data_IF_448269714564
#
_entry.id   IF_448269714564
#
_cell.length_a   1.000
_cell.length_b   1.000
_cell.length_c   1.000
_cell.angle_alpha   90.00
_cell.angle_beta   90.00
_cell.angle_gamma   90.00
#
_symmetry.space_group_name_H-M   'P 1'
#
loop_
_entity.id
_entity.type
_entity.pdbx_description
1 polymer ?
#
# COMPACT_ATOMS: atom_id res chain seq x y z
N UNK A 1 5.34 10.15 25.12
CA UNK A 1 4.80 9.51 23.70
C UNK A 1 4.13 8.27 23.82
N UNK A 2 2.83 8.39 24.42
CA UNK A 2 2.25 6.63 25.64
C UNK A 2 1.52 6.06 24.00
N UNK A 3 0.39 7.06 23.34
CA UNK A 3 -0.08 6.84 22.42
C UNK A 3 0.54 6.28 21.28
N UNK A 4 1.43 6.84 20.42
CA UNK A 4 2.02 5.56 19.47
C UNK A 4 2.81 4.54 19.69
N UNK A 5 3.06 4.08 20.82
CA UNK A 5 3.60 2.89 21.18
C UNK A 5 2.46 1.87 21.59
N UNK A 6 1.34 2.09 21.61
CA UNK A 6 0.62 1.36 22.07
C UNK A 6 -0.39 1.62 21.25
N UNK A 7 -0.39 2.02 19.99
CA UNK A 7 -1.35 2.02 18.48
C UNK A 7 -0.87 0.53 17.75
N UNK A 8 -1.34 -0.95 17.62
CA UNK A 8 -1.79 -1.98 17.21
C UNK A 8 -2.03 -1.93 16.06
N UNK A 9 -1.23 -2.72 15.04
CA UNK A 9 -1.55 -2.86 13.43
C UNK A 9 -2.95 -2.35 12.88
N UNK A 10 -2.86 -1.69 11.81
CA UNK A 10 -4.04 -1.93 11.33
C UNK A 10 -4.17 -2.41 10.11
N UNK A 11 -4.21 -3.51 10.07
CA UNK A 11 -5.03 -4.05 8.79
C UNK A 11 -6.49 -3.52 8.23
N UNK A 12 -6.13 -2.52 7.03
CA UNK A 12 -7.37 -2.32 6.73
C UNK A 12 -7.91 -3.82 5.27
N UNK A 13 -6.97 -4.39 4.76
CA UNK A 13 -7.44 -5.39 4.43
C UNK A 13 -6.35 -6.26 4.06
N UNK A 14 -6.36 -7.32 3.18
CA UNK A 14 -4.65 -8.33 3.16
C UNK A 14 -4.02 -7.53 2.35
N UNK A 15 -4.25 -6.73 1.01
CA UNK A 15 -3.22 -6.47 0.85
C UNK A 15 -3.04 -4.84 0.99
N UNK A 16 -3.46 -4.56 2.39
CA UNK A 16 -2.90 -3.30 2.47
C UNK A 16 -3.42 -3.09 4.53
N UNK A 17 -1.71 -3.68 4.96
CA UNK A 17 -1.82 -3.61 6.42
C UNK A 17 -1.25 -2.62 6.99
N UNK A 18 -1.07 -1.93 7.76
CA UNK A 18 -0.08 -0.36 8.28
C UNK A 18 1.00 -1.04 9.45
N UNK A 19 2.15 -1.09 9.33
CA UNK A 19 3.07 -1.10 10.41
C UNK A 19 2.88 -0.37 11.86
N UNK A 20 2.33 -1.06 12.84
CA UNK A 20 2.49 -0.45 14.31
C UNK A 20 4.23 0.60 14.06
N UNK A 21 4.33 1.06 15.28
CA UNK A 21 5.38 1.96 15.59
C UNK A 21 6.72 1.06 15.88
N UNK A 22 6.23 -0.08 16.13
CA UNK A 22 7.59 -1.27 16.57
C UNK A 22 8.07 -2.01 15.64
N UNK A 23 7.04 -2.67 14.36
CA UNK A 23 7.40 -3.01 13.50
C UNK A 23 8.11 -1.69 12.40
N UNK A 24 7.72 -0.66 12.22
CA UNK A 24 8.13 0.16 11.65
C UNK A 24 9.45 0.59 11.93
N UNK A 25 9.73 0.68 13.52
CA UNK A 25 11.02 0.81 13.58
C UNK A 25 12.18 -0.47 13.40
N UNK A 26 11.30 -1.47 13.42
CA UNK A 26 12.11 -2.44 13.57
C UNK A 26 12.56 -2.42 11.60
N UNK A 27 11.49 -2.49 10.98
CA UNK A 27 11.33 -3.37 9.28
C UNK A 27 12.44 -1.86 9.11
N UNK A 28 12.39 -0.55 9.27
CA UNK A 28 13.18 0.65 8.48
C UNK A 28 14.34 0.20 9.06
N UNK A 29 15.23 -0.43 10.39
CA UNK A 29 16.24 -0.28 10.77
C UNK A 29 16.51 -1.41 9.94
N UNK A 30 16.40 -2.64 9.79
CA UNK A 30 16.57 -3.61 8.85
C UNK A 30 16.94 -2.92 7.37
N UNK A 31 16.33 -2.37 6.64
CA UNK A 31 16.41 -1.38 5.72
C UNK A 31 17.37 -0.49 5.88
N UNK A 32 17.71 0.22 6.68
CA UNK A 32 18.91 0.82 6.90
C UNK A 32 20.58 -0.20 6.41
N UNK A 33 19.82 -0.89 7.56
CA UNK A 33 21.50 -1.66 7.75
C UNK A 33 22.03 -2.53 6.71
N UNK A 34 21.13 -2.96 5.60
CA UNK A 34 21.03 -4.16 4.42
C UNK A 34 21.17 -3.30 3.04
N UNK A 35 20.35 -2.13 3.18
CA UNK A 35 20.22 -1.52 2.04
C UNK A 35 19.88 -0.16 2.27
N UNK A 36 21.04 0.86 2.44
CA UNK A 36 21.20 1.77 3.01
C UNK A 36 20.89 2.98 1.83
N UNK A 37 21.02 2.65 0.55
CA UNK A 37 20.39 3.28 -1.09
C UNK A 37 19.25 3.34 -0.62
N UNK A 38 19.06 2.33 -0.47
CA UNK A 38 17.25 2.21 -0.31
C UNK A 38 16.68 2.96 0.58
N UNK A 39 17.06 2.59 1.92
CA UNK A 39 16.56 3.60 3.03
C UNK A 39 16.70 4.81 3.40
N UNK A 40 17.23 5.12 2.73
CA UNK A 40 17.76 6.98 1.84
C UNK A 40 16.44 7.66 1.30
N UNK A 41 15.99 6.66 0.34
CA UNK A 41 14.73 7.17 -0.57
C UNK A 41 13.65 6.97 0.32
N UNK A 42 13.20 5.52 0.50
CA UNK A 42 12.41 4.75 1.19
C UNK A 42 12.23 4.65 2.53
N UNK A 43 10.59 4.74 3.44
CA UNK A 43 10.31 4.57 4.66
C UNK A 43 9.58 3.27 4.32
N UNK A 44 9.48 2.29 5.07
CA UNK A 44 8.58 1.07 4.87
C UNK A 44 7.25 1.34 6.06
N UNK A 45 6.15 1.11 5.66
CA UNK A 45 5.13 1.95 6.11
C UNK A 45 3.86 0.72 6.32
N UNK A 46 3.68 -0.36 5.83
CA UNK A 46 2.89 -1.63 5.82
C UNK A 46 3.55 -2.71 4.57
N UNK A 47 2.86 -3.63 4.71
CA UNK A 47 3.21 -4.74 4.13
C UNK A 47 1.70 -5.53 3.27
N UNK A 48 1.97 -6.08 1.85
CA UNK A 48 0.94 -6.37 1.35
C UNK A 48 0.39 -7.86 1.31
N UNK A 49 -0.01 -8.61 1.83
CA UNK A 49 0.38 -10.31 1.68
C UNK A 49 1.33 -10.74 2.44
N UNK A 50 2.26 -11.67 1.36
CA UNK A 50 3.18 -12.27 2.22
C UNK A 50 4.36 -12.04 1.71
N UNK A 51 4.94 -10.77 2.20
CA UNK A 51 6.64 -10.38 1.36
C UNK A 51 6.28 -8.99 0.65
N UNK A 52 5.14 -8.87 -0.27
CA UNK A 52 5.14 -7.45 -0.51
C UNK A 52 5.10 -5.68 0.39
N UNK A 53 5.27 -4.64 0.19
CA UNK A 53 5.83 -3.43 1.36
C UNK A 53 5.19 -2.62 -0.08
N UNK A 54 4.42 -1.59 1.61
CA UNK A 54 4.46 -0.10 0.96
C UNK A 54 5.08 0.76 1.91
N UNK A 55 5.84 1.67 0.65
CA UNK A 55 6.45 2.50 1.19
C UNK A 55 6.53 3.95 0.83
N UNK A 56 6.93 5.21 1.56
CA UNK A 56 6.57 5.99 1.89
C UNK A 56 7.96 6.74 1.04
N UNK A 57 7.95 7.44 0.04
CA UNK A 57 9.20 8.15 -0.94
C UNK A 57 9.57 9.21 -0.17
N UNK A 58 10.55 9.34 0.56
CA UNK A 58 11.12 10.34 1.61
C UNK A 58 11.58 12.20 0.96
N UNK A 59 11.48 11.68 -0.51
CA UNK A 59 12.15 12.62 -1.39
C UNK A 59 10.32 13.45 -1.98
N UNK A 60 9.44 13.02 -2.33
CA UNK A 60 8.38 13.38 -3.10
C UNK A 60 7.07 13.14 -2.14
N UNK A 61 7.37 12.39 -1.33
CA UNK A 61 6.17 12.18 -0.35
C UNK A 61 4.89 11.23 -0.99
N UNK A 62 5.24 10.49 -2.12
CA UNK A 62 4.62 9.53 -2.76
C UNK A 62 4.55 8.30 -2.25
N UNK A 63 3.69 7.54 -2.17
CA UNK A 63 3.74 5.56 -1.97
C UNK A 63 4.01 5.22 -3.01
N UNK A 64 4.66 4.41 -2.85
CA UNK A 64 5.47 3.14 -3.73
C UNK A 64 5.01 1.76 -3.08
N UNK A 65 4.56 0.94 -4.18
CA UNK A 65 4.56 -0.75 -4.06
C UNK A 65 6.02 -1.94 -4.62
N UNK A 66 6.48 -2.24 -3.83
CA UNK A 66 7.60 -3.07 -3.63
C UNK A 66 6.69 -4.41 -3.53
N UNK A 67 7.29 -5.36 -4.98
CA UNK A 67 7.01 -6.50 -5.07
C UNK A 67 8.25 -7.42 -4.87
N UNK A 68 8.26 -8.65 -3.66
CA UNK A 68 8.46 -9.65 -3.30
C UNK A 68 9.40 -10.02 -3.92
N UNK A 69 8.51 -10.85 -5.29
CA UNK A 69 8.99 -11.33 -5.94
C UNK A 69 10.11 -10.73 -7.25
N UNK A 70 10.45 -9.69 -7.02
CA UNK A 70 11.33 -8.62 -7.77
C UNK A 70 12.91 -9.10 -7.22
N UNK A 71 12.54 -9.92 -6.24
CA UNK A 71 14.35 -10.42 -5.02
C UNK A 71 14.66 -9.47 -4.08
N UNK A 72 15.98 -9.09 -4.29
CA UNK A 72 16.09 -8.13 -3.51
C UNK A 72 15.31 -6.40 -3.32
N UNK A 73 15.66 -5.48 -2.47
CA UNK A 73 15.28 -4.27 -2.44
C UNK A 73 16.19 -3.77 -3.28
N UNK A 74 15.81 -3.04 -4.80
CA UNK A 74 16.20 -2.37 -6.03
C UNK A 74 15.74 -1.11 -6.19
N UNK A 75 16.03 -0.13 -6.46
CA UNK A 75 15.11 1.03 -7.20
C UNK A 75 14.37 0.97 -7.88
N UNK A 76 14.55 -0.38 -9.12
CA UNK A 76 13.62 -0.88 -10.20
C UNK A 76 12.75 -1.77 -9.46
N UNK A 77 12.48 -2.07 -8.29
CA UNK A 77 11.91 -2.84 -7.59
C UNK A 77 10.54 -2.32 -7.25
N UNK A 78 10.85 -0.84 -6.95
CA UNK A 78 9.58 0.14 -6.49
C UNK A 78 8.48 0.56 -8.18
N UNK A 79 7.26 0.42 -7.80
CA UNK A 79 6.18 0.90 -8.43
C UNK A 79 5.85 2.05 -7.80
N UNK A 80 5.80 3.47 -8.10
CA UNK A 80 5.42 4.86 -7.51
C UNK A 80 3.74 4.71 -8.01
N UNK A 81 2.70 5.00 -7.02
CA UNK A 81 1.56 5.14 -7.12
C UNK A 81 1.11 6.35 -7.83
N UNK A 82 1.99 7.48 -7.32
CA UNK A 82 1.85 8.87 -7.77
C UNK A 82 0.74 9.75 -6.75
N UNK A 83 0.36 9.17 -5.74
CA UNK A 83 -0.10 9.60 -4.28
C UNK A 83 0.44 9.82 -3.51
N UNK A 84 -0.10 10.79 -2.39
CA UNK A 84 0.61 11.01 -0.92
C UNK A 84 -0.59 9.85 0.10
N UNK A 85 0.26 9.49 1.34
CA UNK A 85 -0.31 8.76 2.56
C UNK A 85 -1.86 9.02 2.32
N UNK A 86 -2.83 10.47 2.36
CA UNK A 86 -4.18 10.22 2.84
C UNK A 86 -4.68 9.61 1.53
N UNK A 87 -4.08 9.76 0.19
CA UNK A 87 -5.09 9.36 -1.04
C UNK A 87 -4.83 7.35 -0.82
N UNK A 88 -3.61 7.35 -0.51
CA UNK A 88 -3.68 5.73 -0.19
C UNK A 88 -4.46 5.12 0.99
N UNK A 89 -4.84 5.98 1.81
CA UNK A 89 -5.90 5.44 2.55
C UNK A 89 -7.25 5.27 2.34
N UNK A 90 -7.59 6.64 1.77
CA UNK A 90 -9.20 6.83 0.88
C UNK A 90 -9.19 5.30 -0.34
N UNK A 91 -7.93 5.06 -1.18
CA UNK A 91 -7.80 3.81 -1.56
C UNK A 91 -8.04 2.45 -1.32
N UNK A 92 -7.49 1.75 0.09
CA UNK A 92 -7.52 1.24 0.85
C UNK A 92 -8.89 0.59 1.50
N UNK A 93 -9.84 2.10 1.55
CA UNK A 93 -11.34 2.03 2.18
C UNK A 93 -12.27 1.73 0.58
N UNK A 94 -11.72 2.10 -0.39
CA UNK A 94 -12.27 1.52 -1.47
C UNK A 94 -12.22 0.16 -1.92
N UNK A 95 -11.17 -0.23 -1.56
CA UNK A 95 -10.55 -1.77 -1.89
C UNK A 95 -11.41 -2.62 -0.89
N UNK A 96 -11.52 -2.57 0.50
CA UNK A 96 -12.11 -2.80 1.45
C UNK A 96 -13.63 -2.82 1.29
N UNK A 97 -14.19 -1.93 0.67
CA UNK A 97 -15.78 -1.77 0.75
C UNK A 97 -16.02 -2.81 -1.06
N UNK A 98 -15.19 -2.89 -2.01
CA UNK A 98 -14.87 -3.80 -2.94
C UNK A 98 -14.92 -5.63 -2.17
N UNK A 99 -13.92 -5.90 -1.47
CA UNK A 99 -13.80 -7.37 -0.66
C UNK A 99 -14.92 -7.20 -0.10
N UNK A 100 -15.54 -6.28 0.64
CA UNK A 100 -16.96 -6.79 1.68
C UNK A 100 -18.19 -7.34 0.35
N UNK A 101 -18.64 -6.36 -0.66
CA UNK A 101 -19.19 -6.96 -1.55
C UNK A 101 -18.66 -8.38 -2.26
N UNK A 102 -18.09 -8.97 -2.33
CA UNK A 102 -17.52 -9.64 -3.08
C UNK A 102 -17.59 -11.05 -2.27
N UNK A 103 -17.14 -10.76 -0.84
CA UNK A 103 -17.43 -11.96 0.13
C UNK A 103 -19.01 -11.94 0.50
N UNK A 104 -19.82 -11.14 0.23
CA UNK A 104 -21.26 -11.08 0.29
C UNK A 104 -21.63 -12.33 -0.76
N UNK A 105 -20.79 -12.19 -1.83
CA UNK A 105 -21.21 -13.48 -2.76
C UNK A 105 -22.03 -12.51 -3.84
N UNK A 106 -21.91 -10.93 -3.93
CA UNK A 106 -22.46 -10.57 -4.94
C UNK A 106 -21.86 -10.55 -6.23
N UNK A 107 -22.15 -10.61 -7.21
CA UNK A 107 -21.50 -10.63 -8.50
C UNK A 107 -21.06 -9.15 -8.94
N UNK A 108 -20.15 -8.80 -9.19
CA UNK A 108 -19.62 -7.46 -9.84
C UNK A 108 -20.26 -7.29 -11.75
N UNK A 109 -21.77 -6.59 -11.20
CA UNK A 109 -21.82 -6.00 -12.64
C UNK A 109 -20.70 -5.09 -13.21
N UNK A 110 -20.96 -5.24 -14.75
CA UNK A 110 -20.05 -3.93 -15.37
C UNK A 110 -20.09 -2.72 -15.12
N UNK A 111 -21.46 -2.11 -14.56
CA UNK A 111 -21.59 -1.05 -14.08
C UNK A 111 -21.04 -1.08 -12.81
N UNK A 112 -21.29 -2.10 -11.90
CA UNK A 112 -20.59 -1.69 -10.19
C UNK A 112 -18.79 -1.50 -10.66
N UNK A 113 -18.04 -2.42 -11.71
CA UNK A 113 -16.45 -2.52 -12.17
C UNK A 113 -16.57 -1.24 -12.41
N UNK A 114 -17.43 -0.18 -13.53
CA UNK A 114 -17.11 1.14 -13.80
C UNK A 114 -17.00 1.76 -13.00
N UNK A 115 -18.30 1.94 -11.86
CA UNK A 115 -18.39 2.94 -10.58
C UNK A 115 -16.74 3.27 -9.86
N UNK A 116 -16.61 1.57 -9.43
CA UNK A 116 -15.22 1.23 -8.75
C UNK A 116 -13.98 2.12 -9.73
N UNK A 117 -13.72 1.64 -10.51
CA UNK A 117 -12.51 2.18 -11.15
C UNK A 117 -12.97 3.73 -11.23
N UNK A 118 -14.00 4.23 -11.49
CA UNK A 118 -13.92 5.59 -11.65
C UNK A 118 -13.89 6.36 -10.39
N UNK A 119 -14.26 5.33 -8.99
CA UNK A 119 -14.11 6.08 -7.84
C UNK A 119 -12.42 6.32 -8.06
N UNK A 120 -11.85 4.86 -7.96
CA UNK A 120 -10.39 4.97 -7.77
C UNK A 120 -9.94 5.82 -8.56
N UNK A 121 -10.04 5.89 -10.10
CA UNK A 121 -9.10 7.27 -10.92
C UNK A 121 -9.74 8.56 -10.28
N UNK A 122 -10.38 8.43 -9.97
CA UNK A 122 -11.26 10.19 -9.24
C UNK A 122 -9.60 10.39 -7.94
N UNK A 123 -9.57 9.53 -7.09
CA UNK A 123 -8.48 10.31 -6.11
C UNK A 123 -7.35 10.39 -6.85
N UNK A 124 -6.87 9.74 -8.56
CA UNK A 124 -5.50 9.95 -8.93
C UNK A 124 -5.81 9.26 -10.24
N UNK A 125 -5.19 9.56 -11.26
CA UNK A 125 -5.62 9.87 -12.99
C UNK A 125 -4.84 8.62 -13.33
N UNK A 126 -5.69 7.11 -13.35
CA UNK A 126 -4.83 6.07 -14.13
C UNK A 126 -4.47 5.25 -12.69
N UNK A 127 -4.95 5.49 -11.83
CA UNK A 127 -4.45 4.94 -10.41
C UNK A 127 -5.22 3.57 -10.55
N UNK A 128 -6.08 3.60 -10.60
CA UNK A 128 -6.54 1.51 -10.94
C UNK A 128 -5.50 0.78 -11.52
N UNK A 129 -4.94 1.71 -12.83
CA UNK A 129 -4.38 0.67 -13.84
C UNK A 129 -2.87 0.43 -12.87
N UNK A 130 -2.24 1.50 -12.18
CA UNK A 130 -0.94 1.71 -11.81
C UNK A 130 -0.78 0.56 -10.35
N UNK A 131 -1.93 -0.04 -9.76
CA UNK A 131 -2.39 -0.34 -8.60
C UNK A 131 -1.96 -1.87 -8.70
N UNK A 132 -1.27 -2.29 -7.53
CA UNK A 132 -0.96 -3.88 -8.42
C UNK A 132 -1.90 -5.08 -8.06
N UNK A 133 -2.67 -4.77 -6.97
CA UNK A 133 -3.74 -5.74 -7.12
C UNK A 133 -4.82 -5.86 -7.88
N UNK A 134 -5.43 -6.64 -8.74
CA UNK A 134 -6.79 -6.62 -9.69
C UNK A 134 -7.79 -7.86 -9.00
N UNK A 135 -8.51 -7.51 -9.13
CA UNK A 135 -9.99 -8.22 -8.61
C UNK A 135 -10.86 -8.72 -9.65
N UNK A 136 -10.59 -7.94 -10.75
CA UNK A 136 -11.04 -7.78 -12.63
C UNK A 136 -10.93 -7.70 -13.73
#
# INVERSE_FOLDING_TARGET
MLFITKYQEVEIIPDISLFNYEEALNENRYLECNYSEISRCFWGIGQAGQGDGWFLNKIDNTISHYNHDAGEYTKSGFTNLGIGFPQFIQLALLYRDLEYLLDEGETLTDNIKTEFINSVNSISNNLFNVYPFKYF
#
